data_IF_181523595544
#
_entry.id   IF_181523595544
#
_cell.length_a   1.000
_cell.length_b   1.000
_cell.length_c   1.000
_cell.angle_alpha   90.00
_cell.angle_beta   90.00
_cell.angle_gamma   90.00
#
_symmetry.space_group_name_H-M   'P 1'
#
loop_
_entity.id
_entity.type
_entity.pdbx_description
1 polymer ?
#
# COMPACT_ATOMS: atom_id res chain seq x y z
N UNK A 1 -14.36 -3.21 -5.26
CA UNK A 1 -13.32 -3.20 -4.39
C UNK A 1 -12.04 -2.13 -4.91
N UNK A 2 -11.22 -2.08 -3.69
CA UNK A 2 -9.58 -1.72 -3.85
C UNK A 2 -8.77 -2.32 -3.36
N UNK A 3 -7.88 -3.10 -3.91
CA UNK A 3 -6.88 -3.67 -2.99
C UNK A 3 -5.33 -2.93 -3.58
N UNK A 4 -4.79 -3.12 -2.62
CA UNK A 4 -2.91 -2.52 -2.26
C UNK A 4 -2.26 -3.27 -1.56
N UNK A 5 -0.77 -2.95 -2.16
CA UNK A 5 0.08 -4.56 -1.14
C UNK A 5 0.77 -3.73 -0.64
N UNK A 6 1.77 -4.02 0.14
CA UNK A 6 2.83 -3.01 0.76
C UNK A 6 3.72 -4.29 1.65
N UNK A 7 5.19 -3.75 1.39
CA UNK A 7 6.06 -5.16 1.87
C UNK A 7 6.11 -5.31 3.18
N UNK A 8 5.98 -6.79 3.56
CA UNK A 8 5.35 -6.60 5.02
C UNK A 8 6.89 -6.41 6.30
N UNK A 9 7.50 -6.70 5.83
CA UNK A 9 8.94 -6.46 5.94
C UNK A 9 9.48 -4.79 6.42
N UNK A 10 8.61 -3.89 5.77
CA UNK A 10 8.62 -2.69 5.97
C UNK A 10 7.68 -1.73 6.84
N UNK A 11 6.42 -2.37 7.30
CA UNK A 11 5.56 -2.02 7.79
C UNK A 11 5.71 -1.30 9.16
N UNK A 12 6.52 -2.39 10.05
CA UNK A 12 7.15 -1.88 11.52
C UNK A 12 8.13 -1.91 11.61
N UNK A 13 8.86 -1.94 10.65
CA UNK A 13 10.30 -1.57 10.70
C UNK A 13 10.93 0.27 11.23
N UNK A 14 11.65 0.34 11.88
CA UNK A 14 11.35 1.47 12.63
C UNK A 14 12.77 2.69 11.57
N UNK A 15 13.31 2.42 10.48
CA UNK A 15 13.84 3.21 8.95
C UNK A 15 12.63 3.53 8.46
N UNK A 16 11.63 3.12 8.76
CA UNK A 16 10.46 3.67 7.98
C UNK A 16 9.65 4.81 8.79
N UNK A 17 9.95 4.86 10.08
CA UNK A 17 8.67 5.64 11.30
C UNK A 17 8.94 6.93 10.56
N UNK A 18 7.65 7.89 10.64
CA UNK A 18 7.17 9.08 10.11
C UNK A 18 6.39 9.38 11.93
N UNK A 19 6.92 10.77 12.40
CA UNK A 19 6.42 11.23 13.43
C UNK A 19 6.26 10.64 14.35
N UNK A 20 6.59 9.10 14.85
CA UNK A 20 6.48 8.18 16.06
C UNK A 20 5.54 7.18 15.17
N UNK A 21 5.26 6.93 13.97
CA UNK A 21 4.06 6.25 13.80
C UNK A 21 4.94 4.72 12.22
N UNK A 22 4.60 3.87 12.62
CA UNK A 22 4.87 2.96 12.32
C UNK A 22 3.84 2.99 10.71
N UNK A 23 4.72 2.48 9.40
CA UNK A 23 3.45 2.59 8.48
C UNK A 23 1.95 1.64 8.51
N UNK A 24 2.47 0.72 9.13
CA UNK A 24 0.90 -0.15 9.45
C UNK A 24 0.22 1.13 10.31
N UNK A 25 0.54 1.63 11.29
CA UNK A 25 -0.30 2.36 11.64
C UNK A 25 -1.00 3.94 10.94
N UNK A 26 -0.13 4.11 10.35
CA UNK A 26 -0.27 5.32 9.71
C UNK A 26 -1.11 5.17 8.30
N UNK A 27 -1.13 3.94 7.93
CA UNK A 27 -2.31 3.17 6.83
C UNK A 27 -3.93 2.79 7.74
N UNK A 28 -3.56 1.90 9.16
CA UNK A 28 -4.92 1.94 10.16
C UNK A 28 -5.64 3.68 10.20
N UNK A 29 -4.93 4.60 10.67
CA UNK A 29 -5.71 5.57 11.37
C UNK A 29 -6.04 6.18 9.56
N UNK A 30 -5.22 6.21 8.54
CA UNK A 30 -5.52 6.87 7.51
C UNK A 30 -6.96 6.37 6.95
N UNK A 31 -6.89 4.45 6.79
CA UNK A 31 -8.32 4.14 5.93
C UNK A 31 -9.38 4.05 7.15
N UNK A 32 -9.46 3.94 8.32
CA UNK A 32 -10.11 4.15 9.34
C UNK A 32 -10.82 5.70 9.62
N UNK A 33 -9.99 6.41 9.38
CA UNK A 33 -10.93 7.85 9.66
C UNK A 33 -11.15 7.95 8.53
N UNK A 34 -11.16 7.96 7.54
CA UNK A 34 -11.21 8.03 5.70
C UNK A 34 -12.54 7.31 5.47
N UNK A 35 -12.04 6.17 5.74
CA UNK A 35 -13.56 4.72 4.47
C UNK A 35 -14.28 4.14 6.15
N UNK A 36 -13.68 4.18 7.13
CA UNK A 36 -14.27 4.00 8.11
C UNK A 36 -14.05 2.39 8.55
N UNK A 37 -13.81 1.75 7.67
CA UNK A 37 -13.27 -0.14 7.53
C UNK A 37 -12.45 -0.23 6.45
N UNK A 38 -11.34 -1.38 6.80
CA UNK A 38 -11.06 -1.81 5.99
C UNK A 38 -10.56 -3.75 6.04
N UNK A 39 -10.52 -4.23 5.18
CA UNK A 39 -9.74 -5.50 5.69
C UNK A 39 -8.27 -5.45 5.47
N UNK A 40 -8.02 -6.38 6.04
CA UNK A 40 -6.31 -6.79 6.07
C UNK A 40 -5.76 -8.16 6.22
N UNK A 41 -5.15 -8.70 5.05
CA UNK A 41 -4.61 -10.27 5.02
C UNK A 41 -3.01 -10.22 5.50
N UNK A 42 -2.91 -10.39 6.59
CA UNK A 42 -1.52 -10.32 7.39
C UNK A 42 -0.90 -11.74 6.48
N UNK A 43 -1.55 -12.42 5.45
CA UNK A 43 -0.99 -13.90 5.10
C UNK A 43 0.21 -13.44 4.00
N UNK A 44 1.16 -14.34 3.76
CA UNK A 44 2.15 -13.90 2.65
C UNK A 44 1.33 -13.90 1.35
N UNK A 45 1.58 -12.93 0.37
CA UNK A 45 1.42 -12.11 -0.81
C UNK A 45 2.58 -12.48 -1.34
N UNK A 46 3.27 -13.66 -2.73
CA UNK A 46 4.32 -13.18 -3.44
C UNK A 46 3.91 -12.07 -3.88
N UNK A 47 4.52 -10.64 -4.05
CA UNK A 47 5.25 -10.25 -5.28
C UNK A 47 6.11 -10.00 -5.71
N UNK A 48 5.97 -10.17 -7.83
CA UNK A 48 7.10 -9.98 -8.25
C UNK A 48 7.21 -8.94 -8.99
N UNK A 49 8.12 -8.24 -9.64
CA UNK A 49 8.61 -7.17 -10.26
C UNK A 49 10.09 -7.41 -10.96
N UNK A 50 10.14 -6.29 -12.07
CA UNK A 50 11.23 -5.79 -12.39
C UNK A 50 11.96 -4.49 -11.94
N UNK A 51 13.33 -4.65 -11.82
CA UNK A 51 13.82 -3.44 -11.14
C UNK A 51 14.75 -2.89 -12.29
N UNK A 52 15.31 -1.59 -12.52
CA UNK A 52 15.61 -0.75 -13.50
C UNK A 52 16.71 -1.30 -14.20
N UNK A 53 17.58 -2.51 -13.52
CA UNK A 53 18.53 -3.33 -14.30
C UNK A 53 17.50 -4.59 -15.00
N UNK A 54 16.57 -4.83 -14.90
CA UNK A 54 15.82 -5.46 -15.10
C UNK A 54 15.84 -7.15 -14.96
N UNK A 55 16.24 -6.82 -13.36
CA UNK A 55 16.13 -8.09 -12.72
C UNK A 55 15.06 -8.67 -12.21
N UNK A 56 14.67 -10.09 -12.06
CA UNK A 56 13.47 -10.03 -10.72
C UNK A 56 13.65 -10.09 -9.98
N UNK A 57 13.02 -9.57 -9.09
CA UNK A 57 13.09 -9.42 -7.65
C UNK A 57 11.47 -9.74 -7.06
N UNK A 58 11.44 -10.40 -6.28
CA UNK A 58 10.45 -10.89 -5.53
C UNK A 58 10.42 -10.25 -3.52
N UNK A 59 8.84 -10.51 -3.07
CA UNK A 59 8.89 -9.83 -1.89
C UNK A 59 7.30 -10.62 -1.37
N UNK A 60 7.59 -10.48 -0.23
CA UNK A 60 6.30 -10.98 0.95
C UNK A 60 5.73 -9.76 1.13
N UNK A 61 4.95 -9.48 0.67
CA UNK A 61 3.73 -8.16 0.50
C UNK A 61 2.68 -8.30 1.41
N UNK A 62 1.72 -7.39 2.24
CA UNK A 62 0.65 -7.63 2.83
C UNK A 62 -0.28 -7.23 2.20
N UNK A 63 -1.62 -7.54 1.73
CA UNK A 63 -2.90 -6.87 1.09
C UNK A 63 -4.09 -6.19 2.25
N UNK A 64 -3.45 -5.25 1.54
CA UNK A 64 -4.75 -4.54 2.26
C UNK A 64 -5.91 -4.24 1.28
N UNK A 65 -7.39 -3.95 1.74
CA UNK A 65 -8.70 -4.37 0.70
C UNK A 65 -9.57 -2.98 1.49
N UNK A 66 -9.92 -2.61 0.58
CA UNK A 66 -11.01 -1.13 0.74
C UNK A 66 -12.19 -0.81 0.19
N UNK A 67 -12.90 -0.22 0.32
CA UNK A 67 -13.99 0.04 -0.42
C UNK A 67 -14.67 1.62 -0.15
N UNK A 68 -14.89 2.09 -1.25
CA UNK A 68 -15.27 3.64 -0.89
C UNK A 68 -16.98 3.52 -1.41
N UNK A 69 -17.43 4.75 -1.00
CA UNK A 69 -18.71 4.60 -1.35
C UNK A 69 -19.14 6.30 -2.27
N UNK A 70 -17.77 7.14 -3.09
CA UNK A 70 -17.62 7.82 -3.73
C UNK A 70 -16.63 7.64 -4.67
N UNK A 71 -16.61 8.08 -6.02
CA UNK A 71 -15.45 8.23 -6.38
C UNK A 71 -13.80 8.85 -6.25
N UNK A 72 -14.25 9.99 -5.69
CA UNK A 72 -13.39 11.20 -5.33
C UNK A 72 -12.58 10.23 -3.87
N UNK A 73 -13.28 9.21 -3.36
CA UNK A 73 -12.26 8.97 -2.18
C UNK A 73 -11.09 7.96 -2.89
N UNK A 74 -11.18 7.70 -4.00
CA UNK A 74 -10.03 6.78 -4.55
C UNK A 74 -8.79 7.61 -4.69
N UNK A 75 -9.27 8.82 -5.54
CA UNK A 75 -8.10 10.03 -5.50
C UNK A 75 -7.06 10.16 -4.54
N UNK A 76 -7.71 10.42 -2.95
CA UNK A 76 -7.53 10.39 -1.85
C UNK A 76 -6.44 9.66 -1.51
N UNK A 77 -7.31 8.13 -1.71
CA UNK A 77 -6.18 6.91 -1.57
C UNK A 77 -4.77 7.00 -2.12
N UNK A 78 -4.71 7.14 -3.49
CA UNK A 78 -3.77 7.60 -4.36
C UNK A 78 -2.71 8.68 -3.53
N UNK A 79 -3.34 9.87 -3.60
CA UNK A 79 -2.41 10.67 -3.00
C UNK A 79 -2.14 10.25 -1.44
N UNK A 80 -2.16 9.41 -0.89
CA UNK A 80 -1.96 8.63 0.68
C UNK A 80 -0.39 7.63 -0.04
N UNK A 81 -0.75 6.85 -1.09
CA UNK A 81 -0.19 6.00 -1.72
C UNK A 81 1.14 6.46 -2.20
N UNK A 82 1.19 7.52 -2.85
CA UNK A 82 2.21 8.33 -3.07
C UNK A 82 2.98 8.81 -2.14
N UNK A 83 2.51 9.24 -0.89
CA UNK A 83 2.92 9.50 0.62
C UNK A 83 3.83 8.74 0.96
N UNK A 84 3.41 7.37 1.09
CA UNK A 84 3.41 5.84 1.65
C UNK A 84 4.78 5.79 0.67
N UNK A 85 4.50 5.38 -0.51
CA UNK A 85 5.67 5.14 -1.60
C UNK A 85 6.97 5.68 -1.35
N UNK A 86 6.96 6.68 -1.00
CA UNK A 86 8.28 7.81 -0.95
C UNK A 86 8.56 7.65 0.65
N UNK A 87 8.34 7.35 1.57
CA UNK A 87 8.40 7.11 2.59
C UNK A 87 9.16 5.78 2.65
N UNK A 88 8.27 4.76 1.75
CA UNK A 88 8.63 3.31 2.25
C UNK A 88 10.38 3.05 0.96
N UNK A 89 10.54 4.47 0.47
CA UNK A 89 11.40 4.28 -0.42
C UNK A 89 11.33 2.92 -1.29
N UNK A 90 9.78 3.00 -1.48
CA UNK A 90 9.50 1.97 -2.58
C UNK A 90 9.03 2.85 -4.40
N UNK A 91 9.78 2.12 -5.15
CA UNK A 91 9.71 2.53 -6.83
C UNK A 91 8.19 2.78 -7.14
N UNK A 92 7.45 1.52 -6.81
CA UNK A 92 5.79 1.77 -6.88
C UNK A 92 5.61 0.99 -5.72
N UNK A 93 3.79 1.32 -5.42
CA UNK A 93 2.79 0.44 -4.76
C UNK A 93 2.24 0.20 -6.12
N UNK A 94 1.76 -0.96 -5.96
CA UNK A 94 0.81 -1.85 -6.73
C UNK A 94 -0.49 -1.89 -6.07
N UNK A 95 -1.56 -1.55 -7.05
CA UNK A 95 -2.80 -1.17 -6.86
C UNK A 95 -3.62 -1.88 -7.96
N UNK A 96 -5.28 -2.52 -7.24
CA UNK A 96 -6.25 -3.41 -8.29
C UNK A 96 -6.89 -2.43 -8.15
N UNK A 97 -7.89 -2.20 -8.89
CA UNK A 97 -9.63 -1.56 -8.94
C UNK A 97 -10.73 -2.11 -9.53
N UNK A 98 -11.46 -2.88 -9.24
CA UNK A 98 -12.32 -3.44 -9.67
C UNK A 98 -11.66 -4.39 -10.81
N UNK A 99 -11.54 -4.49 -12.02
CA UNK A 99 -10.41 -5.03 -13.19
C UNK A 99 -9.32 -4.58 -13.74
N UNK A 100 -9.23 -3.19 -12.99
CA UNK A 100 -8.05 -2.75 -13.38
C UNK A 100 -6.84 -3.08 -12.97
N UNK A 101 -5.40 -2.85 -12.72
CA UNK A 101 -4.23 -2.63 -12.19
C UNK A 101 -3.32 -1.72 -11.73
N UNK A 102 -2.72 -1.03 -11.94
CA UNK A 102 -1.58 0.20 -11.94
C UNK A 102 -0.97 0.15 -10.56
N UNK A 103 0.41 0.75 -10.94
CA UNK A 103 1.23 1.04 -10.62
C UNK A 103 1.29 2.56 -9.75
N UNK A 104 1.09 3.03 -8.70
CA UNK A 104 1.79 4.16 -7.78
C UNK A 104 2.56 4.23 -7.64
N UNK A 105 3.04 5.84 -8.96
CA UNK A 105 4.87 6.04 -8.76
C UNK A 105 5.00 7.30 -8.09
#
# INVERSE_FOLDING_TARGET
MTVFYIPSHKLDDPRFYLDGLTARSAIHRFLMNRYRAYTQTPTPVKGYWTNESNDMVHDVMERFEVSFNVESEFDQLIEFLVTLRKRLKEQAIYVTRGDRSYLVQ
#
